data_IF_800058401145
#
_entry.id   IF_800058401145
#
_cell.length_a   1.000
_cell.length_b   1.000
_cell.length_c   1.000
_cell.angle_alpha   90.00
_cell.angle_beta   90.00
_cell.angle_gamma   90.00
#
_symmetry.space_group_name_H-M   'P 1'
#
loop_
_entity.id
_entity.type
_entity.pdbx_description
1 polymer ?
#
# COMPACT_ATOMS: atom_id res chain seq x y z
N UNK A 1 15.27 14.35 15.96
CA UNK A 1 15.15 12.95 15.95
C UNK A 1 15.48 11.68 14.92
N UNK A 2 15.93 10.57 15.24
CA UNK A 2 16.70 9.71 15.11
C UNK A 2 15.62 8.52 14.32
N UNK A 3 15.87 8.55 13.13
CA UNK A 3 15.03 6.94 12.61
C UNK A 3 16.04 5.81 12.97
N UNK A 4 15.14 4.64 13.81
CA UNK A 4 15.58 3.70 14.59
C UNK A 4 15.91 2.45 13.66
N UNK A 5 16.96 1.63 13.48
CA UNK A 5 17.30 0.75 13.21
C UNK A 5 16.02 -0.52 12.53
N UNK A 6 15.38 -0.84 13.67
CA UNK A 6 14.46 -1.90 13.47
C UNK A 6 13.36 -1.04 12.33
N UNK A 7 12.80 0.07 12.48
CA UNK A 7 12.10 0.42 12.34
C UNK A 7 12.12 0.87 10.17
N UNK A 8 13.29 1.44 10.28
CA UNK A 8 14.17 1.77 8.75
C UNK A 8 14.02 -0.03 8.04
N UNK A 9 14.53 -0.85 8.56
CA UNK A 9 14.76 -2.01 8.05
C UNK A 9 13.72 -2.77 7.55
N UNK A 10 12.36 -2.69 8.40
CA UNK A 10 11.17 -2.94 8.11
C UNK A 10 10.38 -2.17 7.17
N UNK A 11 10.31 -0.66 6.71
CA UNK A 11 10.17 0.36 6.25
C UNK A 11 10.81 0.23 4.82
N UNK A 12 12.39 0.02 4.50
CA UNK A 12 12.79 -0.53 3.52
C UNK A 12 13.02 -2.18 2.91
N UNK A 13 11.84 -3.03 3.89
CA UNK A 13 11.42 -3.85 3.18
C UNK A 13 10.13 -4.37 2.51
N UNK A 14 9.42 -3.68 3.33
CA UNK A 14 8.36 -2.89 2.75
C UNK A 14 8.00 -1.89 1.66
N UNK A 15 8.76 -1.01 1.62
CA UNK A 15 7.49 -0.19 0.98
C UNK A 15 9.30 1.21 0.08
N UNK A 16 10.46 0.51 0.25
CA UNK A 16 11.42 0.94 -0.64
C UNK A 16 11.78 2.14 -0.99
N UNK A 17 10.55 3.43 -1.02
CA UNK A 17 10.90 4.39 -1.37
C UNK A 17 10.73 5.65 -0.61
N UNK A 18 11.69 7.04 -0.10
CA UNK A 18 11.58 8.00 0.33
C UNK A 18 11.05 8.82 -0.82
N UNK A 19 10.31 9.61 -0.87
CA UNK A 19 9.37 10.20 -1.52
C UNK A 19 9.72 12.12 -1.20
N UNK A 20 9.25 12.94 -1.96
CA UNK A 20 9.58 14.31 -1.95
C UNK A 20 8.61 14.53 -0.37
N UNK A 21 7.86 14.28 0.03
CA UNK A 21 7.06 14.06 1.35
C UNK A 21 8.27 14.46 1.97
N UNK A 22 9.10 13.21 2.24
CA UNK A 22 9.85 12.30 3.14
C UNK A 22 10.93 13.65 3.34
N UNK A 23 11.38 14.48 1.82
CA UNK A 23 12.22 15.64 1.61
C UNK A 23 12.01 16.89 2.32
N UNK A 24 10.89 17.02 2.41
CA UNK A 24 10.19 18.03 2.96
C UNK A 24 10.17 18.42 4.43
N UNK A 25 9.40 17.16 4.78
CA UNK A 25 8.94 17.24 6.01
C UNK A 25 9.63 15.93 6.62
N UNK A 26 10.63 15.77 6.97
CA UNK A 26 11.70 15.06 7.61
C UNK A 26 11.55 14.22 8.55
N UNK A 27 11.46 15.26 9.65
CA UNK A 27 11.24 15.10 11.31
C UNK A 27 9.98 13.93 11.52
N UNK A 28 8.81 14.93 10.81
CA UNK A 28 7.38 14.54 10.69
C UNK A 28 7.61 12.41 10.42
N UNK A 29 8.28 12.76 8.97
CA UNK A 29 8.22 11.12 8.69
C UNK A 29 8.89 10.28 9.68
N UNK A 30 10.35 10.87 9.69
CA UNK A 30 10.69 9.75 10.73
C UNK A 30 9.87 9.35 12.16
N UNK A 31 9.34 10.33 12.53
CA UNK A 31 8.32 10.10 13.83
C UNK A 31 7.43 8.54 13.34
N UNK A 32 6.66 8.99 11.85
CA UNK A 32 5.62 7.99 11.54
C UNK A 32 5.87 6.66 11.10
N UNK A 33 7.32 6.70 10.30
CA UNK A 33 8.01 5.32 10.50
C UNK A 33 8.49 4.67 11.84
N UNK A 34 9.24 5.50 12.49
CA UNK A 34 9.40 4.79 14.00
C UNK A 34 8.02 4.04 14.28
N UNK A 35 6.98 5.11 14.77
CA UNK A 35 5.63 4.56 14.82
C UNK A 35 5.02 3.58 14.29
N UNK A 36 4.77 3.47 13.38
CA UNK A 36 4.47 2.33 11.90
C UNK A 36 4.63 1.24 11.70
N UNK A 37 6.41 1.35 11.77
CA UNK A 37 6.94 -0.12 11.34
C UNK A 37 8.01 -0.41 12.76
N UNK A 38 8.22 0.54 13.50
CA UNK A 38 9.18 0.74 14.84
C UNK A 38 8.22 -0.33 15.62
N UNK A 39 6.89 0.25 15.92
CA UNK A 39 5.81 -0.04 17.36
C UNK A 39 4.79 -0.80 17.08
N UNK A 40 3.91 -0.42 16.13
CA UNK A 40 2.87 -1.07 15.53
C UNK A 40 3.12 -2.31 14.88
N UNK A 41 3.28 -2.28 14.09
CA UNK A 41 3.56 -3.29 12.91
C UNK A 41 4.48 -4.33 13.79
N UNK A 42 5.90 -4.24 14.27
CA UNK A 42 6.19 -5.27 15.18
C UNK A 42 5.54 -5.84 16.34
N UNK A 43 4.44 -4.77 17.07
CA UNK A 43 3.52 -5.71 17.95
C UNK A 43 2.24 -6.11 17.95
N UNK A 44 2.10 -5.90 16.35
CA UNK A 44 0.92 -6.61 15.70
C UNK A 44 0.97 -8.55 15.43
N UNK A 45 2.19 -8.52 14.99
CA UNK A 45 3.12 -9.66 14.84
C UNK A 45 2.15 -10.11 13.49
N UNK A 46 1.96 -9.43 12.65
CA UNK A 46 1.41 -9.51 11.18
C UNK A 46 2.46 -9.83 10.06
N UNK A 47 2.03 -10.79 9.49
CA UNK A 47 2.69 -10.92 8.13
C UNK A 47 2.68 -9.67 7.17
N UNK A 48 3.18 -9.74 6.09
CA UNK A 48 3.67 -8.93 5.31
C UNK A 48 2.46 -8.76 4.49
N UNK A 49 1.35 -9.88 3.91
CA UNK A 49 -0.19 -9.55 2.79
C UNK A 49 -0.55 -9.36 3.84
N UNK A 50 -1.03 -9.85 5.24
CA UNK A 50 -1.99 -9.28 5.74
C UNK A 50 -1.63 -7.18 6.45
N UNK A 51 -0.55 -7.04 6.26
CA UNK A 51 -0.02 -5.63 6.17
C UNK A 51 -0.53 -4.83 5.09
N UNK A 52 -0.36 -5.19 4.11
CA UNK A 52 -0.91 -4.96 2.75
C UNK A 52 -2.03 -4.99 2.74
N UNK A 53 -2.57 -6.01 2.98
CA UNK A 53 -4.20 -5.79 3.24
C UNK A 53 -5.18 -4.46 3.49
N UNK A 54 -4.31 -4.76 4.75
CA UNK A 54 -5.14 -3.74 5.74
C UNK A 54 -4.77 -1.99 5.47
N UNK A 55 -3.62 -2.13 4.91
CA UNK A 55 -2.91 -0.71 4.55
C UNK A 55 -4.03 -0.06 3.78
N UNK A 56 -4.00 -1.22 2.33
CA UNK A 56 -4.63 -0.81 0.99
C UNK A 56 -6.40 -0.28 1.02
N UNK A 57 -6.65 -1.23 2.10
CA UNK A 57 -8.18 -1.16 2.51
C UNK A 57 -8.12 0.08 3.60
N UNK A 58 -7.49 0.35 3.89
CA UNK A 58 -7.84 1.52 5.05
C UNK A 58 -7.34 3.09 4.25
N UNK A 59 -6.55 2.92 3.14
CA UNK A 59 -6.12 3.94 2.28
C UNK A 59 -7.28 4.26 0.94
N UNK A 60 -7.80 3.33 0.49
CA UNK A 60 -8.78 3.46 -0.57
C UNK A 60 -10.03 4.14 0.71
N UNK A 61 -10.12 3.80 1.84
CA UNK A 61 -11.30 3.97 2.40
C UNK A 61 -10.96 5.47 3.00
N UNK A 62 -10.27 5.81 3.62
CA UNK A 62 -10.34 7.77 3.76
C UNK A 62 -9.71 8.45 2.11
N UNK A 63 -10.04 7.65 1.08
CA UNK A 63 -9.07 8.73 -0.05
C UNK A 63 -7.89 8.96 -0.84
N UNK A 64 -6.61 8.15 0.37
CA UNK A 64 -5.56 8.33 0.12
C UNK A 64 -4.80 7.86 -0.74
N UNK A 65 -4.58 8.73 -2.26
CA UNK A 65 -4.23 8.36 -3.00
C UNK A 65 -2.92 8.28 -3.20
N UNK A 66 -1.88 8.99 -2.65
CA UNK A 66 -0.36 9.00 -2.84
C UNK A 66 -0.12 7.83 -2.08
N UNK A 67 -0.66 7.58 -0.74
CA UNK A 67 -0.63 6.22 -0.34
C UNK A 67 -0.62 5.23 -0.62
N UNK A 68 -2.23 5.02 -1.22
CA UNK A 68 -2.66 3.91 -2.14
C UNK A 68 -1.35 3.36 -2.85
N UNK A 69 -1.00 4.45 -3.85
CA UNK A 69 0.03 4.52 -4.96
C UNK A 69 1.47 4.08 -4.36
N UNK A 70 1.69 4.50 -3.75
CA UNK A 70 3.01 4.12 -2.84
C UNK A 70 2.94 2.60 -2.35
N UNK A 71 1.51 2.17 -1.82
CA UNK A 71 1.82 0.93 -1.53
C UNK A 71 1.87 -0.70 -2.73
N UNK A 72 1.70 0.27 -3.88
CA UNK A 72 1.84 -0.80 -5.03
C UNK A 72 2.98 -1.29 -5.02
N UNK A 73 3.99 -0.38 -5.28
CA UNK A 73 5.63 -0.72 -5.29
C UNK A 73 6.17 -1.84 -4.00
N UNK A 74 5.32 -1.50 -3.14
CA UNK A 74 5.38 -2.40 -1.89
C UNK A 74 4.81 -3.83 -1.71
N UNK A 75 3.85 -4.09 -2.74
CA UNK A 75 3.03 -5.03 -2.92
C UNK A 75 3.91 -5.80 -3.92
N UNK A 76 4.65 -5.47 -4.59
CA UNK A 76 5.23 -6.09 -6.39
C UNK A 76 6.70 -6.37 -5.33
N UNK A 77 7.63 -5.48 -4.39
CA UNK A 77 8.76 -6.11 -4.41
C UNK A 77 8.26 -6.86 -3.14
N UNK A 78 7.08 -7.32 -2.75
CA UNK A 78 6.96 -8.38 -1.68
C UNK A 78 6.57 -9.80 -2.58
N UNK A 79 6.57 -9.72 -3.53
CA UNK A 79 5.83 -10.76 -4.07
C UNK A 79 4.72 -11.29 -4.29
N UNK A 80 3.91 -10.11 -3.97
CA UNK A 80 2.66 -10.46 -3.63
C UNK A 80 1.65 -10.01 -4.95
N UNK A 81 1.12 -11.16 -5.39
CA UNK A 81 0.03 -11.05 -7.13
C UNK A 81 -0.41 -9.45 -6.89
N UNK A 82 -0.20 -8.80 -7.92
CA UNK A 82 -1.22 -7.65 -8.23
C UNK A 82 -1.96 -7.69 -7.91
N UNK A 83 -3.24 -8.93 -8.40
CA UNK A 83 -4.67 -9.52 -8.59
C UNK A 83 -4.99 -8.94 -6.77
N UNK A 84 -4.42 -8.78 -6.05
CA UNK A 84 -4.57 -8.52 -4.50
C UNK A 84 -5.18 -7.02 -4.48
N UNK A 85 -4.38 -6.09 -5.06
CA UNK A 85 -5.12 -4.99 -5.30
C UNK A 85 -6.25 -4.55 -5.43
N UNK A 86 -6.57 -5.12 -7.62
CA UNK A 86 -7.95 -5.38 -7.53
C UNK A 86 -8.85 -5.93 -6.63
N UNK A 87 -8.55 -7.25 -6.43
CA UNK A 87 -9.88 -7.43 -5.27
C UNK A 87 -9.67 -7.00 -4.00
N UNK A 88 -9.43 -5.66 -2.98
CA UNK A 88 -9.05 -5.51 -2.31
C UNK A 88 -10.09 -4.34 -2.61
N UNK A 89 -10.29 -3.42 -3.90
CA UNK A 89 -10.84 -2.59 -4.36
C UNK A 89 -12.15 -2.99 -4.25
N UNK A 90 -12.41 -4.86 -5.33
CA UNK A 90 -13.98 -5.45 -5.39
C UNK A 90 -14.28 -5.25 -4.04
N UNK A 91 -13.81 -5.73 -3.04
CA UNK A 91 -14.54 -6.45 -1.96
C UNK A 91 -14.74 -5.22 -0.49
N UNK A 92 -14.04 -4.18 -1.36
CA UNK A 92 -14.57 -2.63 -0.31
C UNK A 92 -15.08 -2.02 -0.77
N UNK A 93 -15.89 -1.87 -2.12
CA UNK A 93 -17.09 -1.46 -2.89
C UNK A 93 -18.31 -0.98 -2.09
N UNK A 94 -19.09 -2.71 -1.45
CA UNK A 94 -19.79 -2.11 -0.60
C UNK A 94 -20.02 -1.22 0.37
N UNK A 95 -18.86 -1.28 1.14
CA UNK A 95 -18.48 -0.18 1.99
C UNK A 95 -18.16 1.58 1.84
N UNK A 96 -17.17 1.18 0.80
CA UNK A 96 -16.69 2.99 0.63
C UNK A 96 -17.27 3.38 -0.77
N UNK A 97 -18.23 2.99 -1.50
CA UNK A 97 -19.19 3.45 -2.41
C UNK A 97 -18.52 3.33 -3.84
N UNK A 98 -19.17 3.42 -4.76
CA UNK A 98 -18.75 2.98 -6.51
C UNK A 98 -17.75 3.70 -6.96
N UNK A 99 -18.30 5.63 -6.12
CA UNK A 99 -17.84 6.62 -6.99
C UNK A 99 -16.26 6.93 -6.46
N UNK A 100 -15.95 6.66 -5.23
CA UNK A 100 -14.45 6.20 -4.79
C UNK A 100 -13.73 4.97 -5.42
N UNK A 101 -14.64 4.02 -5.41
CA UNK A 101 -13.88 2.90 -6.14
C UNK A 101 -13.37 3.05 -7.53
N UNK A 102 -14.27 3.84 -8.11
CA UNK A 102 -13.72 4.40 -9.76
C UNK A 102 -12.51 5.33 -10.19
N UNK A 103 -12.31 5.49 -9.23
CA UNK A 103 -11.22 6.63 -8.92
C UNK A 103 -9.78 6.07 -8.33
N UNK A 104 -10.05 4.76 -8.02
CA UNK A 104 -8.86 4.18 -7.28
C UNK A 104 -8.74 2.77 -8.28
N UNK A 105 -9.76 2.34 -9.23
CA UNK A 105 -9.71 1.33 -10.74
C UNK A 105 -8.75 2.16 -11.52
N UNK A 106 -8.81 3.47 -11.82
CA UNK A 106 -8.42 4.61 -12.88
C UNK A 106 -6.71 4.36 -12.36
N UNK A 107 -6.72 5.04 -10.97
CA UNK A 107 -5.18 4.67 -10.61
C UNK A 107 -4.88 3.31 -10.65
N UNK A 108 -5.25 2.53 -10.13
CA UNK A 108 -4.74 1.03 -10.42
C UNK A 108 -4.26 0.68 -12.15
N UNK A 109 -4.98 0.99 -13.01
CA UNK A 109 -4.89 0.99 -14.26
C UNK A 109 -3.76 1.55 -14.61
N UNK A 110 -3.62 3.01 -14.33
CA UNK A 110 -2.38 3.93 -14.47
C UNK A 110 -1.45 3.17 -14.08
N UNK A 111 -1.17 2.53 -13.10
CA UNK A 111 0.44 1.90 -12.33
C UNK A 111 0.30 1.16 -13.22
N UNK A 112 -0.54 0.30 -13.45
CA UNK A 112 -0.70 -1.38 -13.93
C UNK A 112 0.22 -1.12 -15.35
N UNK A 113 0.16 -0.10 -16.07
CA UNK A 113 0.35 -0.15 -17.43
C UNK A 113 1.98 0.78 -17.29
N UNK A 114 2.06 1.36 -16.36
CA UNK A 114 3.59 1.82 -16.25
C UNK A 114 4.63 0.64 -16.15
N UNK A 115 3.63 -0.15 -15.27
CA UNK A 115 4.60 -1.64 -14.30
C UNK A 115 4.17 -3.22 -15.74
N UNK A 116 3.74 -3.02 -16.82
CA UNK A 116 3.42 -3.63 -17.89
C UNK A 116 2.84 -4.90 -17.53
N UNK A 117 1.55 -4.26 -16.44
CA UNK A 117 0.90 -5.61 -15.91
C UNK A 117 -0.30 -5.61 -16.61
N UNK A 118 -1.19 -6.64 -17.20
CA UNK A 118 -2.11 -6.74 -18.08
C UNK A 118 -3.01 -6.46 -16.90
N UNK A 119 -3.87 -5.18 -17.71
CA UNK A 119 -5.01 -4.78 -17.46
C UNK A 119 -6.29 -4.88 -17.16
N UNK A 120 -6.49 -6.22 -17.81
CA UNK A 120 -8.18 -7.58 -17.67
C UNK A 120 -7.15 -8.96 -17.53
N UNK A 121 -7.00 -9.00 -15.48
CA UNK A 121 -6.62 -10.12 -14.88
C UNK A 121 -7.88 -11.28 -15.20
N UNK A 122 -7.35 -12.39 -14.00
CA UNK A 122 -8.42 -13.14 -14.12
C UNK A 122 -9.53 -12.88 -13.48
N UNK A 123 -10.50 -13.75 -13.85
CA UNK A 123 -11.82 -13.92 -12.89
C UNK A 123 -11.88 -13.19 -11.42
N UNK A 124 -12.96 -12.10 -11.17
CA UNK A 124 -12.59 -11.44 -9.58
C UNK A 124 -13.07 -13.45 -8.90
N UNK A 125 -12.49 -12.94 -7.58
CA UNK A 125 -12.53 -13.85 -6.51
C UNK A 125 -10.83 -15.22 -6.89
N UNK A 126 -10.37 -14.79 -7.98
CA UNK A 126 -9.01 -15.34 -8.23
C UNK A 126 -8.05 -15.31 -7.49
N UNK A 127 -7.00 -15.94 -6.83
CA UNK A 127 -6.04 -15.25 -5.82
C UNK A 127 -4.48 -15.71 -6.45
N UNK A 128 -4.60 -16.51 -7.38
CA UNK A 128 -3.20 -16.65 -7.89
C UNK A 128 -2.76 -15.97 -9.53
#
# INVERSE_FOLDING_TARGET
>A
MQLRQKAREIFEKLLAKKDQLFASDKEYFINHINFTFGESFVKANSDTQKYFLIALASTLAVGGKIEFKALFQGVIKNDISPIVIKEVIYQATPYVGFARVCDFLSLCNKVFKKLNIALVLTPQGTTT
#
